data_IF_686551856145
#
_entry.id   IF_686551856145
#
_cell.length_a   1.000
_cell.length_b   1.000
_cell.length_c   1.000
_cell.angle_alpha   90.00
_cell.angle_beta   90.00
_cell.angle_gamma   90.00
#
_symmetry.space_group_name_H-M   'P 1'
#
loop_
_entity.id
_entity.type
_entity.pdbx_description
1 polymer ?
#
# COMPACT_ATOMS: atom_id res chain seq x y z
N UNK A 1 -29.46 -31.15 14.90
CA UNK A 1 -30.05 -30.38 15.01
C UNK A 1 -28.89 -28.57 13.98
N UNK A 2 -29.49 -28.70 12.89
CA UNK A 2 -28.52 -27.63 12.07
C UNK A 2 -29.56 -27.86 10.61
N UNK A 3 -29.93 -26.19 10.49
CA UNK A 3 -30.57 -26.15 9.63
C UNK A 3 -29.96 -25.29 8.30
N UNK A 4 -29.18 -26.44 7.84
CA UNK A 4 -28.77 -25.91 6.52
C UNK A 4 -29.71 -24.94 5.43
N UNK A 5 -29.31 -23.65 5.44
CA UNK A 5 -30.43 -22.67 4.68
C UNK A 5 -30.60 -22.98 3.43
N UNK A 6 -32.26 -23.11 3.40
CA UNK A 6 -32.94 -24.11 1.97
C UNK A 6 -32.44 -22.89 0.89
N UNK A 7 -32.15 -22.98 -0.33
CA UNK A 7 -32.32 -21.91 -0.88
C UNK A 7 -33.81 -21.88 -1.47
N UNK A 8 -34.01 -20.39 -1.15
CA UNK A 8 -35.45 -20.44 -1.36
C UNK A 8 -35.62 -19.67 -3.19
N UNK A 9 -37.02 -19.97 -3.42
CA UNK A 9 -36.95 -19.56 -4.98
C UNK A 9 -36.41 -17.99 -4.83
N UNK A 10 -37.00 -17.19 -4.10
CA UNK A 10 -36.76 -15.42 -4.15
C UNK A 10 -34.91 -15.08 -3.87
N UNK A 11 -34.17 -15.99 -3.36
CA UNK A 11 -32.82 -16.28 -3.37
C UNK A 11 -32.32 -16.42 -4.29
N UNK A 12 -32.65 -17.45 -5.09
CA UNK A 12 -32.53 -18.37 -6.53
C UNK A 12 -32.47 -16.81 -7.38
N UNK A 13 -33.54 -16.67 -8.01
CA UNK A 13 -33.64 -15.35 -8.64
C UNK A 13 -33.46 -14.23 -8.44
N UNK A 14 -32.63 -13.88 -7.53
CA UNK A 14 -32.07 -12.58 -6.83
C UNK A 14 -30.78 -12.98 -7.61
N UNK A 15 -29.99 -13.90 -6.71
CA UNK A 15 -28.71 -14.38 -7.35
C UNK A 15 -28.71 -14.28 -9.17
N UNK A 16 -29.35 -14.94 -9.50
CA UNK A 16 -29.77 -14.67 -11.41
C UNK A 16 -29.48 -13.88 -11.77
N UNK A 17 -30.86 -12.34 -11.04
CA UNK A 17 -30.61 -11.12 -11.58
C UNK A 17 -29.15 -10.43 -11.89
N UNK A 18 -28.23 -11.00 -10.27
CA UNK A 18 -27.12 -10.28 -9.91
C UNK A 18 -26.13 -10.82 -10.22
N UNK A 19 -26.30 -11.68 -11.05
CA UNK A 19 -25.18 -12.40 -11.62
C UNK A 19 -24.46 -12.02 -12.84
N UNK A 20 -25.46 -11.14 -13.90
CA UNK A 20 -24.26 -10.26 -14.91
C UNK A 20 -23.99 -9.18 -14.39
N UNK A 21 -24.04 -8.55 -13.14
CA UNK A 21 -23.03 -7.65 -12.60
C UNK A 21 -21.91 -8.31 -11.78
N UNK A 22 -21.81 -9.72 -11.16
CA UNK A 22 -20.99 -10.31 -11.02
C UNK A 22 -19.69 -10.11 -12.03
N UNK A 23 -20.36 -10.84 -13.35
CA UNK A 23 -19.81 -10.89 -13.75
C UNK A 23 -18.95 -9.65 -14.87
N UNK A 24 -19.58 -8.72 -14.37
CA UNK A 24 -18.52 -7.11 -14.70
C UNK A 24 -17.93 -6.54 -13.68
N UNK A 25 -17.89 -7.42 -12.41
CA UNK A 25 -17.10 -6.91 -11.68
C UNK A 25 -15.33 -7.65 -11.31
N UNK A 26 -15.69 -8.91 -12.56
CA UNK A 26 -14.39 -9.67 -12.40
C UNK A 26 -13.49 -9.11 -13.45
N UNK A 27 -13.49 -7.51 -13.74
CA UNK A 27 -12.56 -6.52 -14.33
C UNK A 27 -12.03 -5.66 -12.86
N UNK A 28 -12.20 -5.55 -11.90
CA UNK A 28 -12.17 -4.76 -10.79
C UNK A 28 -11.13 -5.51 -10.01
N UNK A 29 -9.52 -5.61 -10.83
CA UNK A 29 -8.33 -5.93 -10.33
C UNK A 29 -7.74 -5.16 -9.67
N UNK A 30 -6.90 -5.24 -8.40
CA UNK A 30 -6.19 -4.03 -7.74
C UNK A 30 -5.06 -3.63 -8.75
N UNK A 31 -4.29 -3.03 -8.93
CA UNK A 31 -3.42 -2.57 -9.73
C UNK A 31 -2.06 -3.57 -9.10
N UNK A 32 -1.45 -4.59 -10.52
CA UNK A 32 -0.56 -4.80 -10.15
C UNK A 32 0.28 -3.94 -9.05
N UNK A 33 1.21 -4.44 -8.24
CA UNK A 33 2.62 -3.98 -7.35
C UNK A 33 3.35 -4.25 -8.51
N UNK A 34 4.31 -2.64 -8.07
CA UNK A 34 6.02 -3.04 -9.15
C UNK A 34 7.17 -3.07 -8.13
N UNK A 35 7.66 -3.70 -7.75
CA UNK A 35 8.54 -3.93 -6.24
C UNK A 35 9.48 -2.91 -6.36
N UNK A 36 10.01 -2.85 -7.84
CA UNK A 36 10.64 -1.14 -8.15
C UNK A 36 10.02 -0.03 -7.95
N UNK A 37 8.93 0.38 -7.70
CA UNK A 37 8.49 1.60 -7.00
C UNK A 37 7.25 1.40 -5.63
N UNK A 38 7.93 0.93 -4.78
CA UNK A 38 7.60 0.41 -3.56
C UNK A 38 8.57 1.98 -2.71
N UNK A 39 7.64 3.04 -1.95
CA UNK A 39 7.96 3.81 -1.24
C UNK A 39 7.75 3.71 0.14
N UNK A 40 8.34 3.81 0.98
CA UNK A 40 8.48 3.50 2.36
C UNK A 40 8.50 5.18 3.35
N UNK A 41 7.61 5.44 3.85
CA UNK A 41 7.37 6.37 4.75
C UNK A 41 7.97 6.48 6.30
N UNK A 42 8.08 5.41 6.75
CA UNK A 42 8.76 5.12 8.03
C UNK A 42 10.26 4.32 7.91
N UNK A 43 11.23 4.08 8.67
CA UNK A 43 11.96 3.20 8.79
C UNK A 43 12.13 1.72 9.03
N UNK A 44 11.05 1.39 10.10
CA UNK A 44 10.73 -0.33 10.28
C UNK A 44 10.55 -0.97 8.61
N UNK A 45 9.50 -0.17 7.46
CA UNK A 45 9.23 -1.15 6.87
C UNK A 45 10.28 -0.66 5.32
N UNK A 46 11.60 0.39 5.60
CA UNK A 46 12.48 0.41 4.72
C UNK A 46 13.78 -0.94 5.25
N UNK A 47 13.60 -1.55 6.25
CA UNK A 47 14.23 -2.41 7.08
C UNK A 47 14.33 -3.46 6.47
N UNK A 48 12.41 -4.08 6.68
CA UNK A 48 11.60 -4.97 5.92
C UNK A 48 11.41 -5.31 4.40
N UNK A 49 11.65 -4.30 3.63
CA UNK A 49 11.92 -4.39 2.37
C UNK A 49 13.58 -4.33 1.56
N UNK A 50 14.37 -4.19 2.53
CA UNK A 50 15.62 -4.44 2.52
C UNK A 50 16.10 -6.03 2.72
N UNK A 51 15.98 -6.12 3.93
CA UNK A 51 15.55 -7.88 4.33
C UNK A 51 14.94 -8.79 3.58
N UNK A 52 13.87 -8.20 2.54
CA UNK A 52 13.61 -8.95 1.27
C UNK A 52 14.14 -8.98 0.20
N UNK A 53 15.39 -7.85 -0.03
CA UNK A 53 16.22 -8.09 -1.53
C UNK A 53 15.15 -6.39 -2.35
N UNK A 54 14.43 -5.84 -1.54
CA UNK A 54 13.95 -4.69 -2.17
C UNK A 54 14.37 -3.57 -1.76
N UNK A 55 15.12 -2.65 -3.07
CA UNK A 55 15.47 -1.29 -2.50
C UNK A 55 14.34 -0.55 -2.81
N UNK A 56 13.78 0.38 -1.91
CA UNK A 56 12.49 1.25 -2.00
C UNK A 56 12.98 2.24 -3.20
N UNK A 57 11.68 2.67 -3.47
CA UNK A 57 12.26 3.58 -4.77
C UNK A 57 12.21 5.04 -4.21
N UNK A 58 11.27 5.16 -2.73
CA UNK A 58 11.96 5.97 -2.18
C UNK A 58 11.94 5.74 -0.75
N UNK A 59 11.98 6.74 0.10
CA UNK A 59 12.37 6.81 1.46
C UNK A 59 12.07 7.78 2.00
N UNK A 60 11.42 8.28 3.40
CA UNK A 60 11.24 9.50 4.09
C UNK A 60 12.24 9.30 4.84
N UNK A 61 13.29 10.77 5.15
CA UNK A 61 14.23 11.12 5.96
C UNK A 61 15.06 10.42 5.48
N UNK A 62 15.97 10.16 4.58
CA UNK A 62 17.22 9.77 4.04
C UNK A 62 18.13 10.34 5.04
N UNK A 63 18.52 11.48 5.47
CA UNK A 63 20.00 12.02 6.10
C UNK A 63 19.73 11.47 7.48
N UNK A 64 18.94 11.60 8.14
CA UNK A 64 18.41 11.25 9.21
C UNK A 64 18.28 9.40 9.30
N UNK A 65 18.07 8.52 8.49
CA UNK A 65 17.83 7.02 8.25
C UNK A 65 19.64 7.00 8.17
N UNK A 66 20.32 7.65 7.62
CA UNK A 66 21.85 7.62 7.84
C UNK A 66 22.99 7.64 9.13
N UNK A 67 21.82 8.73 9.10
CA UNK A 67 22.27 9.27 11.18
C UNK A 67 21.85 8.01 12.05
N UNK A 68 20.69 7.78 12.31
CA UNK A 68 20.05 6.85 13.24
C UNK A 68 20.05 5.18 12.94
N UNK A 69 19.53 5.29 12.09
CA UNK A 69 19.34 3.67 11.83
C UNK A 69 20.93 3.30 11.31
N UNK A 70 21.78 3.88 10.08
CA UNK A 70 22.85 3.53 9.68
C UNK A 70 22.91 2.26 8.55
N UNK A 71 23.01 1.04 9.34
CA UNK A 71 22.48 -0.27 8.90
C UNK A 71 21.18 -0.64 9.01
N UNK A 72 20.38 -1.20 7.47
CA UNK A 72 21.42 -1.72 6.25
C UNK A 72 21.64 -0.47 5.61
N UNK A 73 22.56 -0.03 5.04
CA UNK A 73 23.33 0.97 3.71
C UNK A 73 21.67 1.14 3.28
N UNK A 74 21.20 2.51 2.66
CA UNK A 74 20.46 2.94 1.59
C UNK A 74 21.63 3.33 0.26
N UNK A 75 21.08 2.49 -0.85
CA UNK A 75 21.68 2.88 -1.67
C UNK A 75 21.28 4.74 -2.83
N UNK A 76 22.39 5.11 -3.01
CA UNK A 76 22.39 6.34 -3.53
C UNK A 76 21.31 7.01 -4.34
N UNK A 77 20.55 5.61 -5.52
CA UNK A 77 19.63 5.78 -6.61
C UNK A 77 18.13 6.14 -5.11
N UNK A 78 18.01 5.72 -4.18
CA UNK A 78 16.86 5.83 -3.18
C UNK A 78 16.28 7.42 -3.16
N UNK A 79 15.36 7.70 -3.46
CA UNK A 79 15.07 9.42 -3.51
C UNK A 79 14.52 9.69 -2.25
N UNK A 80 15.25 10.55 -1.60
CA UNK A 80 13.93 11.14 -0.36
C UNK A 80 12.78 11.81 -0.45
N UNK A 81 11.92 11.34 -0.30
CA UNK A 81 10.52 12.14 0.17
C UNK A 81 10.25 12.69 1.23
N UNK A 82 11.06 13.34 1.79
CA UNK A 82 11.12 14.23 2.94
C UNK A 82 10.50 13.91 4.17
N UNK A 83 10.22 14.53 5.35
CA UNK A 83 10.20 14.13 6.56
C UNK A 83 9.40 13.04 6.93
N UNK A 84 9.21 11.71 7.94
CA UNK A 84 8.42 11.08 7.81
C UNK A 84 6.87 11.38 8.64
N UNK A 85 6.78 12.40 9.17
CA UNK A 85 5.73 12.59 9.77
C UNK A 85 4.52 14.00 8.92
N UNK A 86 5.71 14.23 7.62
CA UNK A 86 5.41 15.50 7.03
C UNK A 86 6.24 15.27 4.97
N UNK A 87 5.45 14.09 4.60
CA UNK A 87 6.12 13.77 3.33
C UNK A 87 6.19 15.07 2.72
N UNK A 88 7.06 15.07 1.10
CA UNK A 88 6.40 15.66 0.27
C UNK A 88 5.30 14.82 -1.23
N UNK A 89 3.93 15.41 -0.57
CA UNK A 89 2.82 14.67 -1.37
C UNK A 89 3.19 15.38 -2.70
N UNK A 90 3.49 16.37 -3.07
CA UNK A 90 3.32 16.99 -4.59
C UNK A 90 4.63 15.84 -5.22
N UNK A 91 5.89 15.64 -4.66
CA UNK A 91 6.37 14.50 -5.03
C UNK A 91 6.23 13.23 -5.26
N UNK A 92 5.24 12.77 -4.12
CA UNK A 92 5.01 11.19 -4.03
C UNK A 92 3.70 11.24 -5.21
N UNK A 93 3.11 12.45 -5.53
CA UNK A 93 1.55 12.50 -6.97
C UNK A 93 2.87 11.87 -8.42
N UNK A 94 4.17 12.86 -8.48
CA UNK A 94 4.40 12.84 -9.61
C UNK A 94 5.29 11.29 -9.74
N UNK A 95 5.90 10.98 -8.58
CA UNK A 95 6.57 9.56 -8.81
C UNK A 95 5.76 8.48 -8.99
N UNK A 96 4.20 8.54 -8.48
CA UNK A 96 3.13 7.05 -9.02
C UNK A 96 3.80 6.20 -8.59
N UNK A 97 4.26 6.21 -6.83
CA UNK A 97 4.21 4.75 -6.67
C UNK A 97 3.70 3.43 -6.34
N UNK A 98 3.63 2.85 -6.63
CA UNK A 98 2.87 1.41 -6.97
C UNK A 98 2.33 0.92 -5.96
N UNK A 99 2.90 1.49 -4.30
CA UNK A 99 3.04 0.95 -3.39
C UNK A 99 3.39 1.73 -2.16
N UNK A 100 2.62 2.09 -1.05
CA UNK A 100 3.77 3.04 -0.19
C UNK A 100 2.99 2.05 1.43
N UNK A 101 3.92 2.04 2.33
CA UNK A 101 4.43 1.22 3.44
C UNK A 101 4.61 2.30 4.55
N UNK A 102 3.92 2.14 5.74
CA UNK A 102 4.37 3.07 6.70
C UNK A 102 4.03 1.68 8.26
N UNK A 103 4.21 2.24 9.48
CA UNK A 103 4.18 2.00 10.30
C UNK A 103 2.96 2.12 11.14
N UNK A 104 2.24 1.57 12.04
CA UNK A 104 0.91 1.88 12.48
C UNK A 104 1.14 2.68 13.45
N UNK A 105 0.40 3.73 13.28
CA UNK A 105 0.42 5.22 14.64
C UNK A 105 1.11 6.30 14.84
N UNK A 106 2.24 5.66 13.43
CA UNK A 106 3.20 6.70 12.81
C UNK A 106 3.49 6.96 11.20
N UNK A 107 3.47 8.40 11.31
CA UNK A 107 3.46 8.80 10.00
C UNK A 107 2.24 9.97 9.45
N UNK A 108 2.04 10.11 8.11
CA UNK A 108 0.99 10.60 7.41
C UNK A 108 -0.15 10.49 8.31
N UNK A 109 -1.34 11.04 8.33
CA UNK A 109 -2.88 10.84 8.68
C UNK A 109 -3.06 10.32 7.45
N UNK A 110 -4.31 9.31 7.69
CA UNK A 110 -4.82 8.61 6.87
C UNK A 110 -5.55 9.01 5.61
N UNK A 111 -6.21 10.90 6.01
CA UNK A 111 -6.31 11.26 4.93
C UNK A 111 -5.76 12.38 4.04
N UNK A 112 -4.36 12.51 4.48
CA UNK A 112 -3.26 13.27 3.72
C UNK A 112 -2.56 12.67 2.78
N UNK A 113 -2.51 10.95 2.41
CA UNK A 113 -1.50 10.43 1.47
C UNK A 113 -2.02 9.94 0.56
N UNK A 114 -3.48 10.65 0.15
CA UNK A 114 -4.38 10.14 -0.90
C UNK A 114 -4.40 8.52 -1.57
N UNK A 115 -3.82 7.75 -0.51
CA UNK A 115 -3.71 6.05 -0.63
C UNK A 115 -4.91 5.47 -0.10
N UNK A 116 -5.85 6.21 0.36
CA UNK A 116 -7.33 5.39 0.44
C UNK A 116 -8.00 5.22 -0.98
N UNK A 117 -7.38 5.73 -2.19
CA UNK A 117 -7.67 5.79 -3.42
C UNK A 117 -7.21 4.29 -3.78
N UNK A 118 -5.68 3.71 -3.69
CA UNK A 118 -5.59 3.16 -4.33
C UNK A 118 -5.14 1.53 -3.62
N UNK A 119 -6.18 1.08 -2.92
CA UNK A 119 -6.49 -0.48 -2.62
C UNK A 119 -5.84 -0.75 -1.88
N UNK A 120 -4.18 -0.45 -1.70
CA UNK A 120 -3.43 -1.38 -0.96
C UNK A 120 -2.68 -0.75 -0.37
N UNK A 121 -2.94 -1.23 1.65
CA UNK A 121 -2.45 -0.92 2.73
C UNK A 121 -1.97 -2.19 3.20
N UNK A 122 -0.48 -2.20 3.95
CA UNK A 122 -0.07 -3.03 4.48
C UNK A 122 0.29 -2.09 5.95
N UNK A 123 -0.49 -2.17 6.99
CA UNK A 123 0.01 -1.72 8.75
C UNK A 123 0.91 -2.77 9.24
N UNK A 124 2.30 -2.35 9.46
CA UNK A 124 2.88 -2.79 10.34
C UNK A 124 3.16 -2.69 11.92
#
# INVERSE_FOLDING_TARGET
MRDLYPLTRRRLLTAMALSPLLWQMNTAQAAAIDPRRIVALEWLPVELLLALGITPYGVADVPNYKLWVSEPPLPDSVIDVGLRTEPNLELLTEMKPSFMVWSAGYGPSPGETGADRAGARVRF
#
